data_IF_601392998315
#
_entry.id   IF_601392998315
#
_cell.length_a   1.000
_cell.length_b   1.000
_cell.length_c   1.000
_cell.angle_alpha   90.00
_cell.angle_beta   90.00
_cell.angle_gamma   90.00
#
_symmetry.space_group_name_H-M   'P 1'
#
loop_
_entity.id
_entity.type
_entity.pdbx_description
1 polymer ?
#
# COMPACT_ATOMS: atom_id res chain seq x y z
N UNK A 1 -8.04 -24.61 -11.05
CA UNK A 1 -7.87 -23.68 -11.55
C UNK A 1 -7.02 -23.18 -10.37
N UNK A 2 -5.50 -23.22 -10.46
CA UNK A 2 -4.31 -22.54 -9.47
C UNK A 2 -4.26 -21.25 -10.30
N UNK A 3 -4.71 -20.32 -9.27
CA UNK A 3 -4.48 -18.81 -9.36
C UNK A 3 -3.24 -18.42 -8.91
N UNK A 4 -1.76 -18.53 -9.67
CA UNK A 4 -0.67 -18.06 -9.40
C UNK A 4 -0.47 -16.65 -9.09
N UNK A 5 -1.06 -16.62 -7.82
CA UNK A 5 -1.27 -14.98 -6.64
C UNK A 5 0.67 -14.55 -6.27
N UNK A 6 1.52 -15.27 -6.76
CA UNK A 6 2.47 -15.69 -6.38
C UNK A 6 3.49 -14.72 -7.50
N UNK A 7 2.91 -14.56 -8.63
CA UNK A 7 3.44 -13.03 -9.74
C UNK A 7 3.31 -11.90 -9.53
N UNK A 8 4.29 -11.46 -9.23
CA UNK A 8 4.78 -9.84 -8.74
C UNK A 8 3.68 -9.43 -10.16
N UNK A 9 3.40 -8.88 -9.67
CA UNK A 9 2.55 -7.77 -10.67
C UNK A 9 3.28 -6.65 -11.23
N UNK A 10 2.95 -6.39 -12.68
CA UNK A 10 3.63 -5.58 -13.45
C UNK A 10 3.02 -4.24 -13.02
N UNK A 11 4.06 -3.23 -13.17
CA UNK A 11 3.22 -1.92 -13.68
C UNK A 11 2.49 -1.44 -14.21
N UNK A 12 2.22 -2.09 -14.89
CA UNK A 12 1.16 -1.85 -16.20
C UNK A 12 0.26 -2.76 -15.90
N UNK A 13 0.27 -3.50 -15.24
CA UNK A 13 -1.48 -3.86 -14.04
C UNK A 13 -1.94 -3.09 -13.52
N UNK A 14 -0.96 -2.69 -12.57
CA UNK A 14 -1.59 -1.64 -11.37
C UNK A 14 -2.32 -0.31 -12.31
N UNK A 15 -1.44 0.54 -12.93
CA UNK A 15 -2.05 1.51 -13.92
C UNK A 15 -3.37 0.51 -14.49
N UNK A 16 -3.45 -0.28 -15.01
CA UNK A 16 -4.46 -1.03 -15.56
C UNK A 16 -5.95 -0.64 -14.55
N UNK A 17 -5.45 -1.01 -13.40
CA UNK A 17 -6.79 -1.04 -11.90
C UNK A 17 -7.06 0.74 -11.83
N UNK A 18 -8.73 0.51 -12.08
CA UNK A 18 -9.24 2.30 -11.48
C UNK A 18 -10.31 1.93 -10.96
N UNK A 19 -10.49 2.81 -9.69
CA UNK A 19 -11.55 2.99 -8.48
C UNK A 19 -12.66 3.21 -9.32
N UNK A 20 -13.77 2.77 -8.06
CA UNK A 20 -15.03 3.27 -8.53
C UNK A 20 -15.33 4.60 -8.38
N UNK A 21 -16.13 5.00 -9.90
CA UNK A 21 -16.53 6.49 -9.83
C UNK A 21 -17.72 7.30 -8.79
N UNK A 22 -17.79 6.31 -8.18
CA UNK A 22 -19.22 7.01 -6.99
C UNK A 22 -18.63 7.81 -5.56
N UNK A 23 -17.35 7.72 -5.47
CA UNK A 23 -16.64 7.99 -4.79
C UNK A 23 -16.96 8.21 -2.69
N UNK A 24 -17.87 7.36 -2.63
CA UNK A 24 -17.62 6.61 -1.68
C UNK A 24 -17.56 4.95 -1.85
N UNK A 25 -17.31 4.33 -2.57
CA UNK A 25 -17.17 3.16 -3.12
C UNK A 25 -15.54 3.16 -3.18
N UNK A 26 -14.84 2.24 -2.21
CA UNK A 26 -13.30 1.63 -2.51
C UNK A 26 -12.88 0.55 -3.41
N UNK A 27 -14.01 -0.05 -4.02
CA UNK A 27 -14.19 -0.86 -5.16
C UNK A 27 -13.49 -0.44 -6.48
N UNK A 28 -12.78 -1.89 -6.81
CA UNK A 28 -11.76 -1.67 -8.51
C UNK A 28 -13.27 -2.00 -9.52
N UNK A 29 -12.95 -1.68 -10.81
CA UNK A 29 -13.70 -1.70 -11.89
C UNK A 29 -12.82 -2.46 -12.58
N UNK A 30 -13.94 -3.66 -12.46
CA UNK A 30 -13.76 -5.36 -13.44
C UNK A 30 -13.59 -5.17 -14.86
N UNK A 31 -13.38 -6.18 -15.25
CA UNK A 31 -12.63 -6.66 -17.03
C UNK A 31 -14.48 -6.59 -17.61
N UNK A 32 -15.40 -6.33 -16.75
CA UNK A 32 -16.81 -6.38 -17.12
C UNK A 32 -17.23 -5.07 -17.08
N UNK A 33 -16.68 -3.71 -16.77
CA UNK A 33 -16.95 -2.75 -16.34
C UNK A 33 -17.98 -2.70 -15.84
N UNK A 34 -17.95 -3.22 -14.81
CA UNK A 34 -18.68 -2.94 -13.32
C UNK A 34 -17.54 -3.06 -12.03
N UNK A 35 -17.90 -2.16 -11.03
CA UNK A 35 -17.34 -2.29 -9.54
C UNK A 35 -17.64 -3.48 -9.07
N UNK A 36 -16.33 -4.56 -8.71
CA UNK A 36 -16.65 -5.43 -7.66
C UNK A 36 -16.83 -5.30 -6.48
N UNK A 37 -17.39 -4.13 -5.62
CA UNK A 37 -17.81 -3.82 -4.49
C UNK A 37 -19.38 -3.74 -4.65
N UNK A 38 -19.66 -2.30 -5.12
CA UNK A 38 -21.04 -1.45 -5.21
C UNK A 38 -22.02 -2.52 -6.44
N UNK A 39 -21.58 -3.06 -7.78
CA UNK A 39 -21.83 -3.87 -9.26
C UNK A 39 -21.77 -2.25 -9.84
N UNK A 40 -22.00 -0.98 -9.56
CA UNK A 40 -22.12 -0.33 -10.51
C UNK A 40 -21.42 -0.01 -11.69
N UNK A 41 -21.98 0.25 -12.90
CA UNK A 41 -21.28 0.17 -14.36
C UNK A 41 -20.65 1.62 -14.30
N UNK A 42 -19.09 1.40 -15.21
CA UNK A 42 -18.63 2.58 -15.09
C UNK A 42 -19.28 3.13 -16.20
N UNK A 43 -19.12 4.58 -16.59
CA UNK A 43 -19.51 5.02 -17.69
C UNK A 43 -18.15 5.34 -18.43
N UNK A 44 -16.72 4.74 -18.29
CA UNK A 44 -15.41 5.19 -19.27
C UNK A 44 -15.46 3.68 -19.82
N UNK A 45 -15.29 3.51 -21.02
CA UNK A 45 -14.86 1.91 -21.31
C UNK A 45 -13.73 1.60 -20.67
N UNK A 46 -13.52 0.34 -20.73
CA UNK A 46 -12.04 -0.28 -19.79
C UNK A 46 -10.99 0.15 -21.10
N UNK A 47 -9.73 0.52 -20.68
CA UNK A 47 -8.85 0.37 -21.49
C UNK A 47 -8.19 -0.60 -22.65
N UNK A 48 -7.89 -0.06 -23.49
CA UNK A 48 -7.84 -0.91 -24.64
C UNK A 48 -6.74 -1.78 -24.49
N UNK A 49 -7.45 -3.19 -24.37
CA UNK A 49 -6.38 -4.59 -24.05
C UNK A 49 -7.27 -5.56 -22.57
N UNK A 50 -8.04 -5.17 -21.94
CA UNK A 50 -8.85 -5.67 -20.50
C UNK A 50 -10.23 -6.19 -21.27
N UNK A 51 -10.97 -5.26 -22.63
CA UNK A 51 -11.77 -6.54 -23.06
C UNK A 51 -11.88 -7.78 -23.53
N UNK A 52 -12.07 -8.69 -23.22
CA UNK A 52 -11.94 -10.22 -22.94
C UNK A 52 -12.06 -10.64 -24.38
N UNK A 53 -10.69 -11.59 -24.04
CA UNK A 53 -10.40 -12.41 -24.91
C UNK A 53 -9.67 -11.70 -26.66
N UNK A 54 -8.21 -12.08 -26.70
CA UNK A 54 -7.69 -12.23 -27.70
C UNK A 54 -6.47 -12.75 -27.34
N UNK A 55 -6.40 -13.90 -27.19
CA UNK A 55 -5.25 -15.15 -27.31
C UNK A 55 -3.99 -14.70 -28.01
N UNK A 56 -2.84 -14.81 -27.80
CA UNK A 56 -1.59 -14.78 -28.48
C UNK A 56 -0.39 -15.30 -27.62
N UNK A 57 -0.51 -16.69 -27.05
CA UNK A 57 0.72 -17.56 -27.22
C UNK A 57 1.48 -17.49 -28.10
N UNK A 58 2.46 -16.66 -28.26
CA UNK A 58 3.72 -17.18 -28.82
C UNK A 58 5.09 -16.61 -28.51
N UNK A 59 6.12 -16.84 -27.96
CA UNK A 59 7.24 -16.23 -27.72
C UNK A 59 8.32 -16.69 -29.40
N UNK A 60 9.25 -15.89 -28.88
CA UNK A 60 10.44 -16.36 -29.06
C UNK A 60 11.64 -16.09 -27.87
N UNK A 61 12.22 -16.62 -27.27
CA UNK A 61 13.50 -16.54 -26.27
C UNK A 61 14.62 -16.11 -26.79
N UNK A 62 15.25 -15.08 -26.27
CA UNK A 62 17.00 -15.31 -27.08
C UNK A 62 17.32 -14.35 -25.61
N UNK A 63 18.84 -14.34 -25.13
CA UNK A 63 19.68 -14.66 -23.99
C UNK A 63 19.79 -14.33 -22.80
N UNK A 64 20.12 -14.30 -21.98
CA UNK A 64 20.93 -13.62 -20.90
C UNK A 64 22.26 -13.31 -21.13
N UNK A 65 22.50 -11.74 -20.43
CA UNK A 65 23.49 -11.16 -20.62
C UNK A 65 23.70 -10.94 -18.71
N UNK A 66 24.46 -11.45 -17.86
CA UNK A 66 25.33 -11.53 -17.10
C UNK A 66 25.79 -10.29 -16.87
N UNK A 67 25.28 -9.30 -16.50
CA UNK A 67 26.64 -8.18 -15.52
C UNK A 67 26.63 -8.25 -14.07
N UNK A 68 27.67 -8.80 -13.13
CA UNK A 68 27.92 -9.22 -12.25
C UNK A 68 28.97 -8.54 -11.78
N UNK A 69 28.61 -7.74 -10.66
CA UNK A 69 29.77 -7.36 -9.74
C UNK A 69 29.95 -5.25 -9.48
N UNK A 70 30.23 -4.98 -8.60
CA UNK A 70 30.44 -3.87 -8.29
C UNK A 70 29.84 -2.64 -8.04
N UNK A 71 29.30 -1.92 -7.55
CA UNK A 71 29.95 -1.34 -5.56
C UNK A 71 28.74 -0.27 -5.06
N UNK A 72 28.68 -1.67 -3.69
CA UNK A 72 28.41 -0.69 -2.42
C UNK A 72 29.03 0.14 -1.65
N UNK A 73 29.07 1.49 -1.87
CA UNK A 73 29.59 2.54 -1.02
C UNK A 73 28.91 2.90 -0.30
N UNK A 74 29.57 2.59 0.89
CA UNK A 74 28.76 2.76 2.32
C UNK A 74 28.99 4.24 2.89
N UNK A 75 27.56 4.47 3.00
CA UNK A 75 27.24 5.42 3.42
C UNK A 75 27.44 6.10 4.90
N UNK A 76 29.25 6.68 4.77
CA UNK A 76 29.74 6.51 5.91
C UNK A 76 28.96 7.61 7.23
N UNK A 77 29.24 6.62 8.47
CA UNK A 77 28.59 6.66 9.40
C UNK A 77 29.27 8.64 9.69
N UNK A 78 28.31 9.07 10.68
CA UNK A 78 28.79 9.91 11.81
C UNK A 78 27.43 9.78 13.11
N UNK A 79 28.20 8.99 13.92
CA UNK A 79 28.23 9.12 15.37
C UNK A 79 27.43 9.67 16.08
N UNK A 80 27.38 9.69 17.55
CA UNK A 80 27.90 8.13 18.61
C UNK A 80 26.32 8.30 19.63
N UNK A 81 26.71 6.60 19.56
CA UNK A 81 26.22 5.94 20.89
C UNK A 81 24.75 6.91 21.70
N UNK A 82 23.99 6.61 21.29
CA UNK A 82 22.94 6.86 22.48
C UNK A 82 22.21 5.80 22.50
N UNK A 83 22.42 4.77 23.81
CA UNK A 83 21.91 4.05 24.05
C UNK A 83 20.57 3.74 24.28
N UNK A 84 19.38 3.37 24.02
CA UNK A 84 17.78 2.89 24.12
C UNK A 84 17.60 1.80 23.69
N UNK A 85 17.82 0.69 24.59
CA UNK A 85 17.45 -0.44 24.26
C UNK A 85 15.93 -0.51 23.31
N UNK A 86 16.31 -1.47 22.68
CA UNK A 86 14.70 -1.46 21.86
C UNK A 86 13.72 -2.07 23.14
N UNK A 87 13.01 -1.59 23.26
CA UNK A 87 11.49 -2.30 23.61
C UNK A 87 11.20 -3.04 22.63
N UNK A 88 11.38 -4.16 22.36
CA UNK A 88 11.49 -5.06 20.87
C UNK A 88 9.80 -6.38 21.76
N UNK A 89 8.72 -5.32 22.15
CA UNK A 89 7.69 -5.82 21.78
C UNK A 89 6.86 -4.75 22.27
N UNK A 90 7.19 -3.95 23.29
CA UNK A 90 5.59 -3.47 23.56
C UNK A 90 5.17 -2.25 22.99
N UNK A 91 5.95 -1.61 22.08
CA UNK A 91 6.18 -0.76 20.88
C UNK A 91 4.54 -0.45 20.23
N UNK A 92 4.28 -1.84 20.39
CA UNK A 92 2.63 -2.45 19.05
C UNK A 92 1.78 -2.23 20.46
N UNK A 93 1.88 -2.56 21.56
CA UNK A 93 1.07 -3.32 22.74
C UNK A 93 0.38 -1.72 23.40
N UNK A 94 1.53 -1.13 23.42
CA UNK A 94 0.86 0.05 24.20
C UNK A 94 1.06 1.60 23.04
N UNK A 95 0.39 1.01 22.05
CA UNK A 95 -0.09 2.38 21.06
C UNK A 95 -1.80 2.60 21.20
N UNK A 96 -2.16 3.82 21.86
CA UNK A 96 -3.41 4.46 22.55
C UNK A 96 -3.60 5.26 20.78
N UNK A 97 -4.78 5.39 20.49
CA UNK A 97 -4.93 6.14 19.60
C UNK A 97 -5.58 7.50 20.51
N UNK A 98 -5.68 8.56 19.66
CA UNK A 98 -6.27 10.08 20.15
C UNK A 98 -7.48 9.36 20.97
N UNK A 99 -7.80 10.28 21.71
CA UNK A 99 -9.52 10.47 22.21
C UNK A 99 -10.68 11.15 21.28
N UNK A 100 -9.61 11.72 20.77
CA UNK A 100 -10.46 12.56 19.83
C UNK A 100 -11.62 12.36 18.79
N UNK A 101 -11.81 11.15 18.37
CA UNK A 101 -12.73 10.73 17.37
C UNK A 101 -12.19 10.98 15.90
N UNK A 102 -11.78 12.10 15.80
CA UNK A 102 -11.58 12.86 14.30
C UNK A 102 -10.38 12.95 14.19
N UNK A 103 -9.51 12.44 15.24
CA UNK A 103 -7.56 12.75 15.29
C UNK A 103 -7.50 11.03 14.80
N UNK A 104 -6.42 11.06 13.94
CA UNK A 104 -5.59 9.38 13.12
C UNK A 104 -4.23 9.28 14.04
N UNK A 105 -4.08 10.07 14.87
CA UNK A 105 -2.88 10.25 15.98
C UNK A 105 -2.64 9.28 17.34
N UNK A 106 -1.40 8.88 17.19
CA UNK A 106 -1.42 7.88 18.66
C UNK A 106 -0.99 8.75 19.94
N UNK A 107 -0.68 8.90 21.24
CA UNK A 107 -0.84 8.81 21.97
C UNK A 107 0.85 8.56 22.22
N UNK A 108 1.78 9.77 22.33
CA UNK A 108 3.05 9.55 22.78
C UNK A 108 3.57 9.00 24.31
N UNK A 109 4.68 8.58 24.83
CA UNK A 109 5.01 8.89 26.14
C UNK A 109 4.90 10.03 27.09
N UNK A 110 4.77 11.43 26.21
CA UNK A 110 4.78 11.72 27.27
C UNK A 110 2.57 12.39 27.95
N UNK A 111 2.41 11.65 27.04
CA UNK A 111 0.78 11.66 27.07
C UNK A 111 -0.37 12.27 26.34
N UNK A 112 0.31 12.59 25.28
CA UNK A 112 -0.30 13.70 24.16
C UNK A 112 -0.30 12.85 23.02
N UNK A 113 -1.16 13.68 22.12
CA UNK A 113 -1.31 12.80 20.67
C UNK A 113 -0.46 13.89 19.94
N UNK A 114 0.33 12.79 19.34
CA UNK A 114 1.53 13.39 18.41
C UNK A 114 1.13 14.35 17.09
N UNK A 115 -0.18 14.28 16.99
CA UNK A 115 -0.73 15.17 15.85
C UNK A 115 -1.47 16.51 16.23
N UNK A 116 -2.70 16.43 17.15
CA UNK A 116 -3.19 17.75 17.89
C UNK A 116 -2.44 17.83 19.01
N UNK A 117 -1.82 17.25 19.24
CA UNK A 117 -1.48 17.75 20.92
C UNK A 117 -2.58 17.55 22.03
N UNK A 118 -3.38 16.77 21.79
CA UNK A 118 -4.11 17.00 23.01
C UNK A 118 -3.74 16.01 24.22
N UNK A 119 -4.19 15.65 25.74
CA UNK A 119 -4.37 14.85 26.42
C UNK A 119 -5.08 13.63 26.38
N UNK A 120 -4.28 12.44 26.84
CA UNK A 120 -5.11 11.48 26.82
C UNK A 120 -6.90 11.31 27.33
N UNK A 121 -6.53 11.91 28.40
CA UNK A 121 -8.14 12.40 29.04
C UNK A 121 -8.57 13.64 28.98
N UNK A 122 -8.21 14.17 27.93
CA UNK A 122 -9.50 15.17 27.21
C UNK A 122 -10.09 14.69 26.29
N UNK A 123 -11.15 13.78 26.82
CA UNK A 123 -12.24 13.30 25.75
C UNK A 123 -13.30 14.63 26.98
N UNK A 124 -13.61 15.64 25.68
CA UNK A 124 -14.72 16.79 26.15
C UNK A 124 -16.00 15.32 25.69
N UNK A 125 -17.15 15.23 26.77
CA UNK A 125 -17.75 14.37 26.18
C UNK A 125 -19.29 15.71 25.96
#
# INVERSE_FOLDING_TARGET
METDDSRPMTNEEWERRRLCPDGGCIGVIGPDNRCRECGAVSDEPPPAGIAAGAEKDDAPKEPVEKNRDGETEAGAASDPEKGLEAPEDLDWENRCLCPDGHCIGVIGPDGRCRECGKEEGDATV
#
